data_IF_245140777208
#
_entry.id   IF_245140777208
#
_cell.length_a   1.000
_cell.length_b   1.000
_cell.length_c   1.000
_cell.angle_alpha   90.00
_cell.angle_beta   90.00
_cell.angle_gamma   90.00
#
_symmetry.space_group_name_H-M   'P 1'
#
loop_
_entity.id
_entity.type
_entity.pdbx_description
1 polymer ?
#
# COMPACT_ATOMS: atom_id res chain seq x y z
N UNK A 1 11.74 -26.73 32.01
CA UNK A 1 12.91 -26.88 30.87
C UNK A 1 13.30 -27.63 29.78
N UNK A 2 12.45 -26.42 28.63
CA UNK A 2 12.37 -27.13 27.33
C UNK A 2 12.04 -25.98 27.04
N UNK A 3 12.41 -25.18 25.52
CA UNK A 3 11.97 -24.43 24.66
C UNK A 3 10.76 -24.29 23.89
N UNK A 4 10.14 -23.40 23.61
CA UNK A 4 9.85 -22.21 22.47
C UNK A 4 9.08 -20.91 22.82
N UNK A 5 9.25 -20.00 21.88
CA UNK A 5 10.52 -19.00 21.60
C UNK A 5 9.02 -18.14 20.60
N UNK A 6 9.38 -17.00 20.39
CA UNK A 6 8.84 -15.63 19.63
C UNK A 6 7.31 -14.75 20.66
N UNK A 7 8.13 -13.43 20.79
CA UNK A 7 6.76 -12.70 20.92
C UNK A 7 7.17 -11.68 19.80
N UNK A 8 6.52 -10.91 18.96
CA UNK A 8 6.58 -9.93 17.83
C UNK A 8 5.50 -8.79 18.87
N UNK A 9 6.40 -7.60 19.42
CA UNK A 9 5.81 -6.70 19.89
C UNK A 9 5.82 -5.77 18.63
N UNK A 10 4.95 -5.28 17.85
CA UNK A 10 4.58 -4.27 16.57
C UNK A 10 4.84 -2.87 17.12
N UNK A 11 5.66 -2.09 16.23
CA UNK A 11 5.97 -0.63 16.97
C UNK A 11 5.59 -0.04 15.17
N UNK A 12 5.21 0.77 15.18
CA UNK A 12 4.54 1.78 13.71
C UNK A 12 4.70 3.06 13.92
N UNK A 13 5.68 3.63 13.24
CA UNK A 13 5.74 5.21 13.13
C UNK A 13 4.79 5.03 11.61
N UNK A 14 3.64 6.46 11.95
CA UNK A 14 3.07 6.80 11.38
C UNK A 14 2.74 8.66 11.19
N UNK A 15 2.93 9.44 9.93
CA UNK A 15 1.84 10.77 10.17
C UNK A 15 0.57 10.37 10.13
N UNK A 16 0.05 11.75 10.87
CA UNK A 16 -1.12 11.86 11.01
C UNK A 16 -1.42 12.76 9.80
N UNK A 17 -2.81 12.99 9.69
CA UNK A 17 -3.25 13.98 8.51
C UNK A 17 -3.11 15.43 8.82
N UNK A 18 -2.36 15.57 10.72
CA UNK A 18 -2.03 16.98 11.21
C UNK A 18 -0.09 16.87 10.82
N UNK A 19 0.29 16.40 10.44
CA UNK A 19 1.96 16.34 9.97
C UNK A 19 2.51 16.11 11.63
N UNK A 20 1.78 15.33 12.28
CA UNK A 20 2.78 14.95 13.53
C UNK A 20 3.20 13.90 13.42
N UNK A 21 4.22 13.48 13.69
CA UNK A 21 4.84 11.84 14.13
C UNK A 21 4.00 11.15 15.43
N UNK A 22 3.66 9.56 14.81
CA UNK A 22 3.20 9.40 16.25
C UNK A 22 3.47 7.33 16.50
N UNK A 23 4.15 7.14 17.54
CA UNK A 23 4.48 6.09 17.36
C UNK A 23 3.24 5.00 18.42
N UNK A 24 3.08 4.14 17.37
CA UNK A 24 1.49 3.06 17.56
C UNK A 24 2.60 2.08 18.59
N UNK A 25 2.07 1.28 19.97
CA UNK A 25 2.25 0.28 20.63
C UNK A 25 1.69 -0.38 20.60
N UNK A 26 1.97 -1.98 20.56
CA UNK A 26 1.10 -3.26 20.39
C UNK A 26 2.22 -4.05 21.27
N UNK A 27 1.42 -4.52 22.32
CA UNK A 27 2.26 -6.09 22.96
C UNK A 27 1.50 -7.12 22.86
N UNK A 28 2.27 -7.92 22.96
CA UNK A 28 1.88 -9.21 22.52
C UNK A 28 2.38 -10.33 23.82
N UNK A 29 1.60 -11.11 24.55
CA UNK A 29 2.22 -11.80 25.89
C UNK A 29 1.19 -13.16 25.60
N UNK A 30 1.75 -13.99 26.60
CA UNK A 30 1.12 -15.48 26.46
C UNK A 30 0.45 -15.93 28.27
N UNK A 31 -0.59 -15.79 27.91
CA UNK A 31 -1.88 -16.06 29.39
C UNK A 31 -0.38 -17.89 30.49
N UNK A 32 -0.79 -17.94 31.21
CA UNK A 32 -1.10 -19.74 31.58
C UNK A 32 -1.38 -20.63 31.13
N UNK A 33 -2.39 -20.70 30.37
CA UNK A 33 -2.59 -21.38 29.49
C UNK A 33 -2.07 -21.52 27.81
N UNK A 34 -0.85 -20.82 27.90
CA UNK A 34 -0.27 -20.76 26.56
C UNK A 34 -1.18 -20.00 25.18
N UNK A 35 -2.36 -19.17 25.40
CA UNK A 35 -2.67 -18.58 24.57
C UNK A 35 -2.09 -17.42 24.67
N UNK A 36 -2.34 -16.89 23.03
CA UNK A 36 -1.75 -15.96 22.99
C UNK A 36 -2.53 -14.54 22.53
N UNK A 37 -1.96 -13.52 23.33
CA UNK A 37 -3.29 -12.35 23.42
C UNK A 37 -2.45 -11.08 22.75
N UNK A 38 -3.06 -10.21 22.41
CA UNK A 38 -2.67 -8.87 21.29
C UNK A 38 -3.23 -7.92 22.23
N UNK A 39 -2.54 -6.99 22.64
CA UNK A 39 -3.10 -5.92 23.32
C UNK A 39 -2.32 -4.47 22.43
N UNK A 40 -3.61 -3.55 22.30
CA UNK A 40 -3.08 -1.85 21.85
C UNK A 40 -2.59 -1.27 22.90
N UNK A 41 -1.66 -0.62 23.42
CA UNK A 41 -1.58 0.13 24.45
C UNK A 41 -1.59 1.77 23.92
N UNK A 42 -1.43 2.08 23.07
CA UNK A 42 -1.76 3.32 22.35
C UNK A 42 -0.82 3.68 21.55
N UNK A 43 -1.34 5.05 21.11
CA UNK A 43 -0.76 6.32 20.09
C UNK A 43 -0.17 7.20 20.84
N UNK A 44 1.27 7.19 20.73
CA UNK A 44 1.74 8.31 21.45
C UNK A 44 2.53 9.49 20.37
N UNK A 45 2.06 10.65 20.86
CA UNK A 45 2.44 11.75 19.92
C UNK A 45 4.10 11.77 19.97
N UNK A 46 4.75 12.00 19.14
CA UNK A 46 6.38 11.90 19.21
C UNK A 46 6.52 13.16 19.02
N UNK A 47 7.83 14.43 19.59
CA UNK A 47 8.04 15.54 19.45
C UNK A 47 9.45 15.27 18.14
N UNK A 48 9.83 14.42 18.57
CA UNK A 48 11.10 13.98 18.32
C UNK A 48 11.10 12.86 17.21
N UNK A 49 11.96 12.26 16.53
CA UNK A 49 12.13 11.00 16.12
C UNK A 49 13.64 10.31 16.04
N UNK A 50 14.45 10.94 17.02
CA UNK A 50 15.75 10.38 17.33
C UNK A 50 15.40 8.96 18.27
N UNK A 51 16.23 8.00 17.85
CA UNK A 51 16.00 7.15 18.50
C UNK A 51 16.33 6.76 20.38
N UNK A 52 16.89 7.93 21.00
CA UNK A 52 17.01 8.71 22.41
C UNK A 52 15.61 8.67 23.22
N UNK A 53 14.78 9.50 22.27
CA UNK A 53 13.33 9.98 22.46
C UNK A 53 12.49 8.99 22.07
N UNK A 54 12.36 8.32 21.34
CA UNK A 54 11.93 6.59 20.76
C UNK A 54 12.22 5.68 22.35
N UNK A 55 13.28 5.46 22.67
CA UNK A 55 13.71 4.78 23.70
C UNK A 55 12.89 4.91 24.95
N UNK A 56 13.17 5.91 25.48
CA UNK A 56 12.40 6.79 26.26
C UNK A 56 10.95 6.90 26.73
N UNK A 57 10.12 7.28 25.36
CA UNK A 57 8.72 6.84 25.22
C UNK A 57 8.42 5.60 25.63
N UNK A 58 9.11 4.77 25.03
CA UNK A 58 8.58 3.01 25.22
C UNK A 58 8.84 2.73 26.78
N UNK A 59 9.94 3.35 27.29
CA UNK A 59 10.34 2.58 28.52
C UNK A 59 9.14 3.85 29.35
N UNK A 60 8.49 4.56 29.23
CA UNK A 60 8.00 5.64 30.08
C UNK A 60 6.65 5.08 29.63
N UNK A 61 6.17 4.35 28.52
CA UNK A 61 5.02 3.34 28.30
C UNK A 61 4.97 2.49 29.12
N UNK A 62 5.64 1.43 28.97
CA UNK A 62 5.92 0.14 29.83
C UNK A 62 5.64 0.59 31.54
N UNK A 63 6.30 1.57 31.74
CA UNK A 63 6.11 1.77 33.47
C UNK A 63 4.94 2.25 33.63
N UNK A 64 4.03 2.95 32.79
CA UNK A 64 2.71 3.39 33.00
C UNK A 64 1.67 2.40 33.00
N UNK A 65 2.05 1.03 32.54
CA UNK A 65 1.34 -0.33 32.45
C UNK A 65 1.89 -0.75 33.24
N UNK A 66 2.77 -0.81 33.84
CA UNK A 66 3.22 -1.72 34.93
C UNK A 66 4.32 -2.77 34.62
N UNK A 67 4.59 -2.88 33.25
CA UNK A 67 5.02 -3.95 32.39
C UNK A 67 6.97 -3.41 32.79
N UNK A 68 7.24 -5.13 32.98
CA UNK A 68 8.99 -4.61 32.94
C UNK A 68 9.53 -5.07 31.70
N UNK A 69 10.45 -4.29 31.19
CA UNK A 69 11.19 -4.98 29.68
C UNK A 69 11.89 -5.79 30.20
N UNK A 70 12.32 -6.23 31.25
CA UNK A 70 13.07 -7.76 31.77
C UNK A 70 12.19 -9.03 31.05
N UNK A 71 11.03 -8.58 31.19
CA UNK A 71 10.09 -9.63 30.82
C UNK A 71 9.59 -9.89 29.13
N UNK A 72 10.42 -8.47 28.63
CA UNK A 72 10.71 -8.82 27.40
C UNK A 72 11.21 -9.85 26.51
N UNK A 73 10.81 -10.38 25.70
CA UNK A 73 11.64 -11.31 24.85
C UNK A 73 11.67 -11.26 23.04
N UNK A 74 11.24 -10.23 22.99
CA UNK A 74 10.70 -10.00 21.67
C UNK A 74 10.51 -8.51 21.02
N UNK A 75 10.84 -7.59 20.11
CA UNK A 75 10.45 -6.42 20.01
C UNK A 75 10.61 -6.45 18.26
N UNK A 76 9.73 -5.86 17.49
CA UNK A 76 9.47 -5.94 15.89
C UNK A 76 9.17 -4.70 15.72
N UNK A 77 10.23 -3.70 14.63
CA UNK A 77 10.04 -2.56 14.58
C UNK A 77 10.16 -2.79 12.66
N UNK A 78 9.67 -1.48 11.88
CA UNK A 78 10.08 -1.29 10.53
C UNK A 78 11.71 -1.38 10.28
N UNK A 79 12.34 -1.14 9.31
CA UNK A 79 13.70 -0.71 8.65
C UNK A 79 14.34 1.05 9.05
N UNK A 80 13.41 1.66 10.19
CA UNK A 80 14.24 3.14 9.95
C UNK A 80 14.73 2.79 10.65
N UNK A 81 15.84 3.65 10.22
CA UNK A 81 17.40 3.95 11.10
C UNK A 81 17.32 3.84 12.60
N UNK A 82 16.21 4.61 13.00
CA UNK A 82 16.13 5.35 13.95
C UNK A 82 15.92 4.36 15.08
N UNK A 83 14.74 3.08 14.84
CA UNK A 83 14.10 1.98 15.47
C UNK A 83 14.95 0.66 15.45
N UNK A 84 16.20 0.22 14.30
CA UNK A 84 16.71 -0.67 13.97
C UNK A 84 18.30 -0.35 13.94
N UNK A 85 18.43 0.79 13.57
CA UNK A 85 19.95 1.00 13.78
C UNK A 85 20.91 0.19 14.99
N UNK A 86 21.99 -0.46 14.55
CA UNK A 86 22.48 -1.38 14.87
C UNK A 86 23.40 -0.79 16.61
N UNK A 87 23.70 0.23 16.47
CA UNK A 87 24.85 0.88 17.10
C UNK A 87 23.71 1.54 18.44
N UNK A 88 22.90 2.64 17.97
CA UNK A 88 22.17 3.49 18.39
C UNK A 88 20.54 3.32 18.25
N UNK A 89 20.08 2.50 17.31
CA UNK A 89 18.55 2.56 17.22
C UNK A 89 17.60 1.97 18.58
N UNK A 90 16.67 2.22 18.43
CA UNK A 90 15.87 1.56 19.53
C UNK A 90 16.00 0.33 20.25
N UNK A 91 15.84 -1.08 18.81
CA UNK A 91 16.00 -2.06 19.60
C UNK A 91 17.19 -2.11 19.87
N UNK A 92 18.35 -1.75 19.64
CA UNK A 92 19.68 -1.99 20.18
C UNK A 92 20.09 -1.36 21.54
N UNK A 93 19.49 -0.10 21.62
CA UNK A 93 19.62 0.75 23.22
C UNK A 93 18.49 -0.61 24.35
N UNK A 94 17.40 -0.96 23.77
CA UNK A 94 16.49 -1.87 24.86
C UNK A 94 16.83 -2.74 24.70
N UNK A 95 17.87 -3.69 24.10
CA UNK A 95 18.62 -5.05 23.87
C UNK A 95 19.60 -4.83 24.79
N UNK A 96 20.29 -3.72 25.43
CA UNK A 96 21.33 -3.77 26.03
C UNK A 96 20.42 -3.51 27.03
N UNK A 97 19.68 -3.24 27.85
CA UNK A 97 18.83 -3.49 28.89
C UNK A 97 18.15 -4.95 29.18
N UNK A 98 17.55 -5.54 28.14
CA UNK A 98 17.14 -6.77 28.32
C UNK A 98 17.64 -7.47 26.97
N UNK A 99 18.83 -8.41 27.50
CA UNK A 99 19.44 -9.29 26.86
C UNK A 99 18.53 -10.39 25.82
N UNK A 100 17.47 -10.46 26.74
CA UNK A 100 16.74 -11.29 25.80
C UNK A 100 15.86 -10.79 25.27
N UNK A 101 15.40 -9.47 25.10
CA UNK A 101 14.70 -8.87 23.90
C UNK A 101 15.27 -9.10 22.48
N UNK A 102 14.81 -9.75 21.51
CA UNK A 102 15.27 -10.13 20.57
C UNK A 102 14.56 -9.05 19.64
N UNK A 103 15.55 -8.81 18.71
CA UNK A 103 14.43 -7.91 17.48
C UNK A 103 14.69 -8.22 16.64
N UNK A 104 13.36 -8.39 15.71
CA UNK A 104 12.67 -8.73 14.24
C UNK A 104 12.41 -7.36 13.83
N UNK A 105 12.76 -7.72 12.25
CA UNK A 105 12.26 -7.13 11.06
C UNK A 105 10.87 -7.07 11.36
N UNK A 106 9.84 -6.28 10.73
CA UNK A 106 8.76 -6.21 10.62
C UNK A 106 8.23 -7.30 8.95
N UNK A 107 8.13 -8.01 9.24
CA UNK A 107 7.77 -9.07 8.36
C UNK A 107 6.85 -8.70 7.09
N UNK A 108 6.10 -7.27 7.54
CA UNK A 108 4.83 -7.42 6.39
C UNK A 108 5.97 -6.07 5.87
N UNK A 109 6.73 -5.34 6.64
CA UNK A 109 7.55 -4.22 5.29
C UNK A 109 9.00 -5.31 4.48
N UNK A 110 9.40 -6.02 5.36
CA UNK A 110 9.94 -6.66 4.00
C UNK A 110 9.52 -7.49 3.48
N UNK A 111 8.26 -7.71 3.15
CA UNK A 111 7.72 -8.35 2.26
C UNK A 111 7.23 -7.65 0.80
N UNK A 112 7.19 -6.28 1.63
CA UNK A 112 6.57 -4.60 0.91
C UNK A 112 8.11 -4.26 0.28
N UNK A 113 8.99 -4.89 0.62
CA UNK A 113 10.85 -4.34 -0.17
C UNK A 113 10.75 -5.40 -1.00
N UNK A 114 10.50 -7.08 -1.29
CA UNK A 114 10.45 -7.88 -1.76
C UNK A 114 9.65 -7.19 -2.77
N UNK A 115 8.32 -7.51 -3.23
CA UNK A 115 7.61 -6.57 -3.71
C UNK A 115 8.11 -5.78 -4.38
N UNK A 116 8.84 -4.42 -3.99
CA UNK A 116 8.76 -3.08 -4.76
C UNK A 116 10.17 -3.81 -5.30
N UNK A 117 11.11 -4.40 -4.92
CA UNK A 117 12.34 -4.99 -5.81
C UNK A 117 12.26 -5.42 -6.74
N UNK A 118 11.52 -6.78 -7.00
CA UNK A 118 10.83 -7.99 -7.77
C UNK A 118 10.05 -7.00 -9.44
N UNK A 119 8.89 -6.20 -8.37
CA UNK A 119 8.11 -5.47 -10.24
C UNK A 119 9.09 -4.21 -10.17
N UNK A 120 10.37 -3.74 -9.69
CA UNK A 120 11.16 -3.20 -10.59
C UNK A 120 12.21 -3.66 -11.77
N UNK A 121 11.79 -5.11 -11.53
CA UNK A 121 12.38 -5.53 -12.81
C UNK A 121 11.67 -6.16 -13.77
N UNK A 122 10.52 -5.67 -14.21
CA UNK A 122 9.29 -6.38 -14.91
C UNK A 122 8.67 -5.16 -15.24
N UNK A 123 9.23 -4.56 -16.23
CA UNK A 123 8.26 -2.98 -16.86
C UNK A 123 6.89 -2.85 -16.62
N UNK A 124 6.06 -4.16 -17.30
CA UNK A 124 4.60 -4.50 -17.56
C UNK A 124 3.88 -4.15 -16.01
N UNK A 125 4.63 -4.41 -14.71
CA UNK A 125 3.76 -4.22 -13.34
C UNK A 125 3.53 -2.79 -13.08
N UNK A 126 4.71 -2.36 -13.07
CA UNK A 126 4.72 -0.62 -12.71
C UNK A 126 3.74 0.28 -13.89
N UNK A 127 4.05 0.03 -14.45
CA UNK A 127 3.68 0.26 -16.48
C UNK A 127 1.80 0.28 -15.74
N UNK A 128 0.96 -1.20 -15.84
CA UNK A 128 0.19 -1.57 -15.35
C UNK A 128 -0.61 -0.97 -14.38
N UNK A 129 0.24 -0.58 -13.46
CA UNK A 129 -0.12 0.19 -12.31
C UNK A 129 -0.18 1.52 -12.54
N UNK A 130 0.68 1.78 -12.91
CA UNK A 130 0.36 3.91 -13.29
C UNK A 130 -0.89 3.90 -14.45
N UNK A 131 -1.43 3.22 -14.90
CA UNK A 131 -2.46 3.03 -15.71
C UNK A 131 -3.94 3.17 -15.38
N UNK A 132 -4.09 2.07 -14.58
CA UNK A 132 -4.83 2.23 -13.04
C UNK A 132 -5.19 3.30 -12.44
N UNK A 133 -4.30 3.88 -12.09
CA UNK A 133 -4.06 4.91 -10.90
C UNK A 133 -4.35 6.57 -12.53
N UNK A 134 -3.91 6.57 -13.79
CA UNK A 134 -4.07 7.51 -13.99
C UNK A 134 -5.45 7.13 -14.79
N UNK A 135 -6.05 6.12 -14.62
CA UNK A 135 -7.69 6.24 -14.99
C UNK A 135 -8.77 6.43 -14.06
N UNK A 136 -7.95 6.28 -12.89
CA UNK A 136 -9.28 6.85 -11.27
C UNK A 136 -9.33 7.74 -11.53
N UNK A 137 -7.69 8.49 -11.34
CA UNK A 137 -7.49 9.92 -10.94
C UNK A 137 -8.15 10.99 -12.39
N UNK A 138 -8.61 10.08 -13.78
CA UNK A 138 -9.01 10.87 -14.42
C UNK A 138 -10.53 11.32 -13.91
N UNK A 139 -11.28 10.38 -13.76
CA UNK A 139 -12.27 9.91 -13.30
C UNK A 139 -12.57 10.82 -12.07
N UNK A 140 -11.78 10.53 -11.33
CA UNK A 140 -12.00 11.64 -10.02
C UNK A 140 -11.85 13.05 -9.68
N UNK A 141 -11.30 13.34 -10.11
CA UNK A 141 -10.60 14.47 -10.25
C UNK A 141 -11.33 15.77 -11.07
N UNK A 142 -12.48 15.33 -11.29
CA UNK A 142 -13.29 16.37 -12.14
C UNK A 142 -14.63 15.45 -11.69
N UNK A 143 -15.02 16.86 -10.42
CA UNK A 143 -16.57 16.33 -10.09
C UNK A 143 -17.76 16.04 -11.13
N UNK A 144 -17.17 16.91 -12.37
CA UNK A 144 -18.51 16.46 -13.71
C UNK A 144 -18.22 15.09 -14.26
N UNK A 145 -16.69 14.07 -14.55
CA UNK A 145 -16.27 13.24 -14.89
C UNK A 145 -16.68 12.16 -13.84
N UNK A 146 -16.79 12.58 -12.43
CA UNK A 146 -17.06 11.65 -11.89
C UNK A 146 -18.77 11.55 -11.70
N UNK A 147 -19.56 12.56 -11.55
CA UNK A 147 -20.56 12.59 -12.13
C UNK A 147 -21.68 11.47 -13.12
N UNK A 148 -20.60 11.37 -14.36
CA UNK A 148 -21.07 10.81 -15.31
C UNK A 148 -20.57 9.09 -15.37
N UNK A 149 -19.56 8.80 -14.23
CA UNK A 149 -18.96 7.68 -14.11
C UNK A 149 -20.34 7.19 -13.19
N UNK A 150 -20.69 7.79 -12.58
CA UNK A 150 -21.80 7.10 -11.14
C UNK A 150 -22.78 7.12 -11.74
N UNK A 151 -23.73 7.67 -12.39
CA UNK A 151 -25.19 8.11 -13.77
C UNK A 151 -24.37 6.44 -14.76
N UNK A 152 -23.63 6.08 -15.18
CA UNK A 152 -23.41 5.10 -16.21
C UNK A 152 -23.58 3.89 -14.83
N UNK A 153 -22.34 3.65 -13.98
CA UNK A 153 -22.74 2.70 -13.17
C UNK A 153 -23.86 2.34 -12.60
N UNK A 154 -24.42 3.08 -12.01
CA UNK A 154 -26.31 3.25 -11.44
C UNK A 154 -26.98 2.64 -12.64
N UNK A 155 -26.69 2.68 -13.75
CA UNK A 155 -27.74 2.37 -14.53
C UNK A 155 -27.12 1.17 -15.12
N UNK A 156 -26.02 0.83 -15.04
CA UNK A 156 -25.67 -0.82 -15.38
C UNK A 156 -25.80 -1.84 -14.19
N UNK A 157 -25.94 -1.46 -12.81
CA UNK A 157 -26.22 -2.23 -12.14
C UNK A 157 -28.25 -2.50 -11.93
N UNK A 158 -28.95 -1.44 -12.43
CA UNK A 158 -29.97 -1.20 -12.54
C UNK A 158 -30.16 -2.58 -13.52
N UNK A 159 -29.91 -2.44 -14.70
CA UNK A 159 -29.48 -3.06 -15.85
C UNK A 159 -29.39 -4.72 -15.66
N UNK A 160 -28.28 -5.09 -14.90
CA UNK A 160 -27.89 -6.10 -14.46
C UNK A 160 -28.82 -6.92 -13.22
N UNK A 161 -29.55 -5.98 -12.42
CA UNK A 161 -30.73 -6.32 -11.78
C UNK A 161 -29.46 -6.97 -10.18
N UNK A 162 -27.63 -6.27 -10.26
CA UNK A 162 -26.86 -6.27 -9.80
C UNK A 162 -27.13 -5.41 -8.18
N UNK A 163 -27.24 -5.94 -7.21
CA UNK A 163 -27.74 -5.32 -5.71
C UNK A 163 -26.51 -5.71 -5.02
N UNK A 164 -25.63 -5.68 -5.32
CA UNK A 164 -23.96 -6.07 -4.66
C UNK A 164 -23.48 -4.82 -3.95
N UNK A 165 -22.74 -4.53 -3.20
CA UNK A 165 -22.22 -3.43 -2.74
C UNK A 165 -21.50 -2.76 -3.91
N UNK A 166 -21.51 -1.28 -3.86
CA UNK A 166 -20.93 -0.96 -4.55
C UNK A 166 -19.16 -0.24 -4.37
N UNK A 167 -18.85 -1.37 -5.54
CA UNK A 167 -17.18 -0.62 -5.53
C UNK A 167 -17.03 0.47 -5.98
N UNK A 168 -16.47 1.23 -5.36
CA UNK A 168 -15.66 2.55 -5.87
C UNK A 168 -14.13 2.47 -6.62
N UNK A 169 -13.47 3.27 -7.50
CA UNK A 169 -12.16 2.93 -7.85
C UNK A 169 -11.32 3.11 -6.63
N UNK A 170 -10.43 2.43 -6.79
CA UNK A 170 -9.13 3.07 -5.59
C UNK A 170 -7.59 3.50 -6.22
N UNK A 171 -7.41 4.55 -5.19
CA UNK A 171 -6.13 4.98 -5.26
C UNK A 171 -5.23 3.65 -4.79
N UNK A 172 -4.07 4.23 -5.97
CA UNK A 172 -2.86 3.38 -5.50
C UNK A 172 -2.22 3.54 -3.95
N UNK A 173 -1.88 3.06 -3.15
CA UNK A 173 -0.98 3.19 -1.78
C UNK A 173 0.02 2.94 -2.06
N UNK A 174 0.84 4.67 -1.91
CA UNK A 174 1.91 4.79 -2.38
C UNK A 174 2.93 4.15 -1.60
N UNK A 175 2.89 3.80 -0.82
CA UNK A 175 3.78 3.01 0.66
C UNK A 175 3.77 1.26 0.58
N UNK A 176 2.32 0.91 0.54
CA UNK A 176 1.93 -0.58 0.69
C UNK A 176 1.75 -0.93 -0.69
N UNK A 177 2.87 -2.00 -1.10
CA UNK A 177 2.90 -2.16 -2.48
C UNK A 177 1.88 -3.56 -2.44
N UNK A 178 1.72 -4.37 -1.31
CA UNK A 178 1.25 -5.83 -1.34
C UNK A 178 -0.19 -5.36 -1.53
N UNK A 179 -1.02 -4.47 -1.11
CA UNK A 179 -2.26 -3.65 -1.23
C UNK A 179 -2.56 -3.11 -2.31
N UNK A 180 -2.00 -3.31 -3.55
CA UNK A 180 -2.07 -2.59 -4.86
C UNK A 180 -2.92 -3.48 -5.39
N UNK A 181 -2.97 -4.65 -5.64
CA UNK A 181 -3.55 -5.67 -6.22
C UNK A 181 -5.64 -5.00 -5.62
N UNK A 182 -5.50 -4.79 -4.93
CA UNK A 182 -7.44 -4.32 -5.03
C UNK A 182 -7.66 -3.18 -5.82
N UNK A 183 -6.78 -2.58 -6.01
CA UNK A 183 -6.79 -1.25 -6.90
C UNK A 183 -7.47 -1.93 -8.14
N UNK A 184 -6.38 -3.31 -8.77
CA UNK A 184 -6.72 -3.72 -10.02
C UNK A 184 -8.31 -4.79 -9.54
N UNK A 185 -8.54 -4.84 -8.67
CA UNK A 185 -9.50 -5.79 -8.44
C UNK A 185 -10.92 -4.72 -8.82
N UNK A 186 -10.81 -3.76 -8.37
CA UNK A 186 -11.64 -2.41 -7.70
C UNK A 186 -12.21 -2.29 -9.57
N UNK A 187 -10.94 -2.14 -10.70
CA UNK A 187 -11.10 -1.62 -12.07
C UNK A 187 -11.71 -2.77 -12.53
N UNK A 188 -11.52 -4.00 -12.48
CA UNK A 188 -11.21 -5.17 -13.02
C UNK A 188 -12.75 -5.88 -12.88
N UNK A 189 -13.63 -5.26 -11.71
CA UNK A 189 -14.85 -6.20 -11.41
C UNK A 189 -16.00 -5.30 -12.52
N UNK A 190 -16.67 -6.45 -12.85
CA UNK A 190 -17.39 -6.43 -14.67
C UNK A 190 -18.30 -5.08 -14.72
N UNK A 191 -18.55 -4.31 -13.50
CA UNK A 191 -19.43 -3.27 -13.17
C UNK A 191 -18.69 -2.38 -13.73
N UNK A 192 -17.81 -2.06 -13.41
CA UNK A 192 -16.41 -0.86 -13.00
C UNK A 192 -15.56 -0.83 -14.29
N UNK A 193 -15.26 -1.78 -15.13
CA UNK A 193 -14.80 -2.06 -15.93
C UNK A 193 -15.17 -1.44 -17.58
N UNK A 194 -16.62 -2.10 -17.24
CA UNK A 194 -17.61 -1.38 -18.30
C UNK A 194 -18.31 0.07 -18.68
N UNK A 195 -18.69 0.57 -16.78
CA UNK A 195 -18.95 1.95 -16.79
C UNK A 195 -17.18 2.60 -17.17
N UNK A 196 -16.37 2.46 -16.95
CA UNK A 196 -14.96 3.57 -17.21
C UNK A 196 -14.53 3.26 -18.57
N UNK A 197 -15.16 2.31 -19.52
CA UNK A 197 -15.10 2.40 -21.12
C UNK A 197 -15.58 3.47 -21.48
N UNK A 198 -17.41 3.31 -20.97
CA UNK A 198 -18.22 3.91 -21.67
C UNK A 198 -18.21 5.30 -21.03
N UNK A 199 -17.83 5.91 -19.99
CA UNK A 199 -17.20 7.12 -19.24
C UNK A 199 -16.14 7.66 -19.92
N UNK A 200 -15.28 7.21 -20.23
CA UNK A 200 -13.93 7.18 -21.02
C UNK A 200 -14.13 7.74 -22.47
N UNK A 201 -14.95 6.78 -23.17
CA UNK A 201 -15.86 6.92 -24.68
C UNK A 201 -16.21 8.77 -24.24
N UNK A 202 -17.30 8.78 -23.28
CA UNK A 202 -18.41 10.06 -23.73
C UNK A 202 -17.66 11.39 -23.07
N UNK A 203 -16.84 11.07 -22.60
CA UNK A 203 -15.85 12.81 -21.86
C UNK A 203 -14.72 12.45 -23.39
N UNK A 204 -14.69 11.90 -24.17
CA UNK A 204 -13.56 11.77 -25.22
C UNK A 204 -12.02 11.66 -24.75
N UNK A 205 -12.00 10.88 -23.78
CA UNK A 205 -10.55 10.30 -23.24
C UNK A 205 -10.44 9.08 -23.82
N UNK A 206 -10.97 8.48 -24.29
CA UNK A 206 -11.04 7.03 -24.29
C UNK A 206 -9.39 6.89 -25.58
N UNK A 207 -9.15 7.80 -27.26
CA UNK A 207 -8.16 7.83 -27.72
C UNK A 207 -6.81 7.92 -26.71
N UNK A 208 -6.68 8.68 -25.48
CA UNK A 208 -5.58 9.10 -25.36
C UNK A 208 -5.40 7.50 -24.09
N UNK A 209 -6.34 7.29 -23.39
CA UNK A 209 -5.68 6.30 -23.24
C UNK A 209 -5.28 5.00 -24.05
N UNK A 210 -5.78 4.40 -24.90
CA UNK A 210 -5.54 3.35 -26.11
C UNK A 210 -4.14 3.67 -26.50
N UNK A 211 -3.99 4.97 -26.95
CA UNK A 211 -2.48 5.35 -27.09
C UNK A 211 -1.51 5.20 -26.20
N UNK A 212 -1.92 5.05 -24.68
CA UNK A 212 -0.96 4.78 -23.91
C UNK A 212 -0.52 3.45 -23.40
N UNK A 213 -1.44 2.74 -23.74
CA UNK A 213 -1.48 0.73 -23.50
C UNK A 213 -0.83 0.61 -24.03
N UNK A 214 -0.88 1.13 -26.05
CA UNK A 214 -0.34 0.76 -26.89
C UNK A 214 1.24 1.40 -27.26
N UNK A 215 1.59 2.37 -26.63
CA UNK A 215 2.79 2.89 -26.91
C UNK A 215 3.86 2.82 -25.90
N UNK A 216 3.06 1.80 -24.40
CA UNK A 216 4.11 1.13 -23.09
C UNK A 216 4.18 -0.01 -23.36
N UNK A 217 3.24 -0.75 -24.65
CA UNK A 217 3.40 -2.09 -24.51
C UNK A 217 4.13 -2.35 -25.68
N UNK A 218 5.33 -1.82 -25.65
CA UNK A 218 6.51 -2.29 -26.69
C UNK A 218 6.22 -4.02 -27.13
N UNK A 219 6.06 -4.15 -27.68
CA UNK A 219 5.68 -5.45 -28.71
C UNK A 219 7.31 -6.10 -28.52
N UNK A 220 7.26 -7.25 -27.09
CA UNK A 220 8.12 -8.08 -27.04
C UNK A 220 8.63 -8.56 -28.52
N UNK A 221 10.02 -8.60 -29.11
CA UNK A 221 10.23 -8.98 -30.30
C UNK A 221 9.68 -10.55 -30.60
N UNK A 222 9.37 -11.48 -29.77
CA UNK A 222 8.63 -12.88 -29.87
C UNK A 222 7.23 -13.06 -29.94
N UNK A 223 6.26 -11.78 -29.55
CA UNK A 223 5.44 -11.94 -29.74
C UNK A 223 4.35 -10.84 -30.79
N UNK A 224 4.31 -11.69 -31.74
CA UNK A 224 3.91 -10.51 -33.30
C UNK A 224 2.37 -10.48 -32.70
N UNK A 225 1.38 -10.44 -31.68
CA UNK A 225 0.17 -10.07 -31.95
C UNK A 225 -0.22 -8.88 -32.20
N UNK A 226 0.60 -7.26 -31.71
CA UNK A 226 -0.08 -6.25 -31.65
C UNK A 226 0.64 -5.43 -32.42
N UNK A 227 1.01 -5.89 -33.76
CA UNK A 227 1.75 -4.91 -34.98
C UNK A 227 0.59 -4.12 -35.56
N UNK A 228 -0.56 -4.33 -35.94
CA UNK A 228 -1.45 -4.12 -36.89
C UNK A 228 -2.36 -2.77 -35.57
N UNK A 229 -2.45 -3.30 -34.80
CA UNK A 229 -2.82 -2.73 -33.63
C UNK A 229 -2.29 -0.87 -33.23
N UNK A 230 -0.73 -1.43 -33.32
CA UNK A 230 0.21 -0.21 -33.16
C UNK A 230 -0.28 0.84 -34.24
N UNK A 231 -0.17 0.42 -35.71
CA UNK A 231 -0.13 1.47 -36.84
C UNK A 231 -1.71 1.83 -36.70
N UNK A 232 -2.83 1.37 -36.63
CA UNK A 232 -3.96 1.64 -36.59
C UNK A 232 -4.55 3.39 -35.37
N UNK A 233 -3.50 3.07 -34.60
CA UNK A 233 -3.93 4.10 -33.04
C UNK A 233 -2.76 4.94 -33.58
N UNK A 234 -1.50 4.76 -34.02
CA UNK A 234 -0.91 6.02 -35.06
C UNK A 234 -1.27 6.69 -35.86
N UNK A 235 -1.78 6.60 -36.66
CA UNK A 235 -2.65 6.78 -38.01
C UNK A 235 -3.91 7.96 -37.07
N UNK A 236 -4.55 7.46 -36.00
CA UNK A 236 -5.43 7.82 -35.37
C UNK A 236 -4.64 9.51 -34.28
N UNK A 237 -3.64 8.78 -33.88
CA UNK A 237 -2.98 10.21 -33.34
C UNK A 237 -2.64 11.34 -33.80
N UNK A 238 -2.47 10.77 -35.03
CA UNK A 238 -1.12 11.79 -36.32
C UNK A 238 -2.24 13.07 -36.73
N UNK A 239 -3.90 12.49 -37.00
CA UNK A 239 -5.10 12.68 -37.36
C UNK A 239 -5.56 13.69 -36.22
N UNK A 240 -5.65 13.59 -35.31
CA UNK A 240 -5.89 14.34 -34.53
C UNK A 240 -4.81 15.49 -34.16
N UNK A 241 -3.57 15.14 -33.94
CA UNK A 241 -2.52 16.42 -33.86
C UNK A 241 -2.69 17.30 -35.01
N UNK A 242 -2.88 17.16 -36.17
CA UNK A 242 -2.75 17.83 -37.04
C UNK A 242 -1.18 17.43 -37.68
N UNK A 243 -0.69 16.91 -37.23
CA UNK A 243 0.65 16.42 -38.49
C UNK A 243 0.45 14.86 -39.09
N UNK A 244 0.61 15.59 -40.43
CA UNK A 244 1.32 14.58 -41.57
C UNK A 244 2.01 14.04 -41.46
#
# INVERSE_FOLDING_TARGET
MTQAYQPDDEWDESRDISNKEQLSICIRWVDEKYDVHEDFLGLYKLEQLDADFLTKTVKDVLLRFSLSLENCRGQAYDEAANMTGHLRGLAAQLKKESNAAISVHCFVHCLNLCLQDYTRQCTLIPDSLSLVSEIANMIKNSPKKFTVFDKIREQRLFDNNDRGPIKNLKPLCPTRWAVRSSAFEALLEKTNYKSVINTMAEIGELVRICVRVVYNLKPDPKTSYFSGTHAAVEASVKKEQGLH
#
